data_IF_899414515440
#
_entry.id   IF_899414515440
#
_cell.length_a   1.000
_cell.length_b   1.000
_cell.length_c   1.000
_cell.angle_alpha   90.00
_cell.angle_beta   90.00
_cell.angle_gamma   90.00
#
_symmetry.space_group_name_H-M   'P 1'
#
loop_
_entity.id
_entity.type
_entity.pdbx_description
1 polymer ?
#
# COMPACT_ATOMS: atom_id res chain seq x y z
N UNK A 1 2.23 -11.27 13.49
CA UNK A 1 1.54 -10.77 12.46
C UNK A 1 0.49 -9.92 12.86
N UNK A 2 0.47 -8.70 11.74
CA UNK A 2 -0.26 -7.61 12.41
C UNK A 2 -2.10 -8.01 11.80
N UNK A 3 -2.42 -7.33 12.22
CA UNK A 3 -3.73 -7.48 12.82
C UNK A 3 -4.07 -5.85 11.37
N UNK A 4 -5.20 -5.88 10.61
CA UNK A 4 -4.92 -5.11 9.31
C UNK A 4 -6.59 -5.01 9.04
N UNK A 5 -6.48 -3.52 8.81
CA UNK A 5 -7.59 -3.03 8.19
C UNK A 5 -7.82 -2.17 6.52
N UNK A 6 -8.69 -1.79 6.25
CA UNK A 6 -8.67 -1.22 4.32
C UNK A 6 -9.59 -0.21 4.77
N UNK A 7 -9.21 0.99 4.37
CA UNK A 7 -10.38 2.40 4.25
C UNK A 7 -11.12 1.69 2.95
N UNK A 8 -12.41 2.38 3.00
CA UNK A 8 -13.28 2.52 2.00
C UNK A 8 -12.54 2.83 0.39
N UNK A 9 -11.99 3.78 0.66
CA UNK A 9 -11.56 4.36 -0.44
C UNK A 9 -10.26 3.96 -1.31
N UNK A 10 -9.69 2.67 -0.28
CA UNK A 10 -8.69 1.84 -0.43
C UNK A 10 -9.66 0.97 -1.63
N UNK A 11 -10.37 0.20 -1.14
CA UNK A 11 -11.32 -1.17 -1.89
C UNK A 11 -11.79 -0.37 -3.01
N UNK A 12 -12.16 0.83 -3.14
CA UNK A 12 -12.37 0.99 -4.62
C UNK A 12 -11.35 1.35 -5.65
N UNK A 13 -10.11 1.83 -4.88
CA UNK A 13 -8.61 1.68 -5.85
C UNK A 13 -8.63 0.10 -6.38
N UNK A 14 -8.93 -0.42 -5.50
CA UNK A 14 -8.41 -1.82 -5.82
C UNK A 14 -9.40 -2.41 -7.09
N UNK A 15 -10.32 -2.21 -7.03
CA UNK A 15 -11.73 -2.68 -8.06
C UNK A 15 -10.73 -1.47 -9.26
N UNK A 16 -10.83 -0.40 -9.48
CA UNK A 16 -9.92 0.02 -10.33
C UNK A 16 -8.39 -0.42 -11.10
N UNK A 17 -7.40 -0.63 -10.33
CA UNK A 17 -6.20 -1.19 -10.68
C UNK A 17 -6.93 -2.13 -11.38
N UNK A 18 -8.23 -3.33 -10.93
CA UNK A 18 -8.39 -4.47 -11.33
C UNK A 18 -8.83 -4.69 -12.66
N UNK A 19 -9.76 -3.50 -12.92
CA UNK A 19 -10.32 -3.01 -13.87
C UNK A 19 -9.46 -2.90 -15.06
N UNK A 20 -8.07 -2.19 -14.81
CA UNK A 20 -7.22 -1.60 -15.55
C UNK A 20 -6.57 -2.64 -16.18
N UNK A 21 -6.19 -3.71 -15.73
CA UNK A 21 -5.82 -5.22 -15.72
C UNK A 21 -4.24 -5.27 -15.06
N UNK A 22 -4.18 -4.85 -14.09
CA UNK A 22 -3.07 -5.02 -13.38
C UNK A 22 -3.36 -6.62 -12.58
N UNK A 23 -1.79 -7.15 -12.49
CA UNK A 23 -1.83 -8.55 -11.88
C UNK A 23 -1.93 -8.67 -10.46
N UNK A 24 -3.23 -8.65 -9.79
CA UNK A 24 -3.33 -9.06 -8.71
C UNK A 24 -3.03 -9.61 -7.53
N UNK A 25 -2.25 -10.59 -8.38
CA UNK A 25 -1.19 -11.22 -7.35
C UNK A 25 0.18 -10.78 -7.10
N UNK A 26 0.35 -9.62 -7.40
CA UNK A 26 1.53 -9.06 -7.17
C UNK A 26 1.02 -7.77 -6.05
N UNK A 27 -0.54 -7.57 -5.84
CA UNK A 27 -1.14 -6.76 -4.59
C UNK A 27 -1.24 -7.57 -3.31
N UNK A 28 -1.59 -8.77 -3.72
CA UNK A 28 -1.95 -9.36 -2.37
C UNK A 28 0.27 -10.09 -2.14
N UNK A 29 0.37 -10.31 -2.80
CA UNK A 29 2.01 -10.71 -1.70
C UNK A 29 2.70 -9.52 -1.49
N UNK A 30 2.08 -8.08 -1.69
CA UNK A 30 2.66 -7.22 -1.10
C UNK A 30 1.53 -7.03 0.43
N UNK A 31 0.16 -6.68 0.53
CA UNK A 31 -0.52 -6.93 1.75
C UNK A 31 0.08 -8.24 2.53
N UNK A 32 0.52 -9.31 2.39
CA UNK A 32 0.87 -10.68 2.73
C UNK A 32 1.98 -10.24 3.53
N UNK A 33 3.34 -9.46 2.86
CA UNK A 33 3.81 -9.00 2.96
C UNK A 33 4.49 -8.12 4.39
N UNK A 34 3.40 -6.84 4.22
CA UNK A 34 3.40 -5.85 5.04
C UNK A 34 2.27 -6.62 6.12
N UNK A 35 1.16 -7.38 6.27
CA UNK A 35 0.62 -7.81 7.23
C UNK A 35 1.26 -8.79 8.03
N UNK A 36 2.47 -9.98 8.06
CA UNK A 36 3.51 -10.71 7.78
C UNK A 36 4.14 -10.03 9.00
N UNK A 37 4.65 -8.72 8.68
CA UNK A 37 5.35 -7.79 9.11
C UNK A 37 6.98 -7.89 8.91
N UNK A 38 7.04 -8.59 7.81
CA UNK A 38 8.62 -9.05 6.93
C UNK A 38 9.10 -7.32 6.53
N UNK A 39 10.63 -7.28 6.34
CA UNK A 39 11.06 -6.51 5.66
C UNK A 39 10.84 -6.80 4.65
N UNK A 40 10.07 -5.38 3.72
CA UNK A 40 10.62 -5.37 1.86
C UNK A 40 12.07 -4.91 1.55
N UNK A 41 12.10 -5.80 0.33
CA UNK A 41 13.43 -5.49 -0.19
C UNK A 41 13.60 -4.02 -0.72
N UNK A 42 14.60 -3.76 -0.79
CA UNK A 42 15.11 -2.23 -1.51
C UNK A 42 14.20 -2.12 -2.44
N UNK A 43 14.19 -3.00 -3.31
CA UNK A 43 13.49 -3.17 -4.94
C UNK A 43 11.82 -2.04 -4.69
N UNK A 44 11.17 -2.45 -3.49
CA UNK A 44 9.78 -1.74 -3.49
C UNK A 44 9.60 -0.39 -2.99
N UNK A 45 10.94 0.17 -2.63
CA UNK A 45 11.06 1.65 -2.18
C UNK A 45 10.34 1.88 -0.95
N UNK A 46 10.27 1.12 -0.56
CA UNK A 46 9.63 1.32 1.10
C UNK A 46 9.94 2.82 1.64
N UNK A 47 8.98 3.72 1.71
CA UNK A 47 9.73 5.21 2.52
C UNK A 47 8.37 5.52 3.01
N UNK A 48 8.67 6.91 4.13
CA UNK A 48 7.57 7.86 4.47
C UNK A 48 7.42 8.51 3.86
N UNK A 49 6.13 9.40 4.10
CA UNK A 49 5.55 10.33 3.12
C UNK A 49 5.63 11.67 3.79
N UNK A 50 5.26 12.47 2.86
CA UNK A 50 5.23 14.10 3.69
C UNK A 50 3.98 14.29 3.41
N UNK A 51 3.68 15.76 3.73
CA UNK A 51 2.22 16.57 2.95
C UNK A 51 0.99 15.76 3.65
N UNK A 52 0.07 15.57 3.05
CA UNK A 52 -1.27 15.18 2.90
C UNK A 52 -1.12 13.85 3.75
N UNK A 53 0.01 13.18 3.59
CA UNK A 53 0.15 11.60 3.63
C UNK A 53 0.87 11.35 4.44
N UNK A 54 1.17 12.54 5.77
CA UNK A 54 2.24 12.41 6.95
C UNK A 54 2.13 11.18 7.54
N UNK A 55 2.53 10.57 8.33
CA UNK A 55 2.53 9.52 8.99
C UNK A 55 2.10 7.86 8.40
N UNK A 56 1.82 7.98 6.88
CA UNK A 56 1.70 7.16 6.46
C UNK A 56 3.37 6.82 5.22
N UNK A 57 3.20 5.74 4.69
CA UNK A 57 4.32 5.23 4.13
C UNK A 57 3.81 4.72 2.81
N UNK A 58 4.48 4.55 1.37
CA UNK A 58 4.30 4.14 0.26
C UNK A 58 5.75 2.69 -0.10
N UNK A 59 5.07 1.85 -0.33
CA UNK A 59 6.44 0.90 -1.44
C UNK A 59 5.38 0.91 -2.55
N UNK A 60 6.44 0.62 -3.53
CA UNK A 60 6.01 -0.08 -5.20
C UNK A 60 5.75 -0.99 -5.33
N UNK A 61 4.61 -1.43 -5.63
CA UNK A 61 4.47 -3.05 -6.11
C UNK A 61 4.59 -2.97 -7.62
N UNK A 62 5.01 -2.17 -8.46
CA UNK A 62 5.71 -1.68 -9.36
C UNK A 62 6.14 -0.55 -10.51
N UNK A 63 7.00 -0.53 -10.90
CA UNK A 63 7.58 1.75 -11.10
C UNK A 63 6.14 2.42 -11.08
N UNK A 64 5.42 2.21 -11.48
CA UNK A 64 4.14 3.46 -11.34
C UNK A 64 2.53 2.40 -10.56
N UNK A 65 3.27 1.87 -9.70
CA UNK A 65 1.96 1.52 -9.19
C UNK A 65 2.35 1.10 -7.22
N UNK A 66 1.47 1.92 -6.91
CA UNK A 66 1.99 2.60 -5.42
C UNK A 66 0.94 1.87 -4.36
N UNK A 67 1.38 1.64 -3.20
CA UNK A 67 0.74 1.07 -2.16
C UNK A 67 0.67 1.99 -1.65
N UNK A 68 -0.42 2.45 -0.15
CA UNK A 68 0.04 3.85 0.39
C UNK A 68 -0.15 2.94 1.91
N UNK A 69 0.31 3.08 2.87
CA UNK A 69 -0.42 2.27 4.03
C UNK A 69 0.14 2.70 5.29
N UNK A 70 -0.45 2.62 6.50
CA UNK A 70 0.08 2.95 8.01
C UNK A 70 0.03 2.21 8.97
N UNK A 71 0.78 2.34 9.49
CA UNK A 71 1.32 1.56 10.67
C UNK A 71 1.19 2.21 12.24
N UNK A 72 0.43 1.43 12.87
CA UNK A 72 -0.52 1.69 14.00
C UNK A 72 0.25 1.25 14.91
N UNK A 73 -0.53 1.17 16.52
CA UNK A 73 -0.26 0.37 17.49
C UNK A 73 1.49 -0.27 18.03
N UNK A 74 2.16 0.70 17.49
CA UNK A 74 3.31 0.37 17.45
C UNK A 74 3.89 -0.48 16.26
N UNK A 75 3.26 -0.63 15.50
CA UNK A 75 3.46 -1.82 14.12
C UNK A 75 2.63 -2.95 14.31
N UNK A 76 2.06 -2.47 15.49
CA UNK A 76 0.91 -4.26 15.91
C UNK A 76 0.22 -3.79 14.48
N UNK A 77 -0.66 -3.28 14.04
CA UNK A 77 -1.97 -3.00 12.95
C UNK A 77 -1.25 -2.19 11.83
N UNK A 78 -1.70 -2.86 10.48
CA UNK A 78 -1.31 -1.73 9.51
C UNK A 78 -2.57 -1.77 8.68
N UNK A 79 -3.05 -0.53 8.25
CA UNK A 79 -4.05 0.34 7.71
C UNK A 79 -3.57 0.66 5.98
N UNK A 80 -4.22 -0.52 5.14
CA UNK A 80 -3.90 -0.05 3.92
C UNK A 80 -5.18 1.03 3.55
N UNK A 81 -4.64 2.24 3.30
CA UNK A 81 -4.75 3.30 2.85
C UNK A 81 -5.00 3.83 1.21
N UNK A 82 -4.62 3.70 0.34
CA UNK A 82 -4.35 3.74 -1.11
C UNK A 82 -3.68 3.05 -2.20
N UNK A 83 -4.25 2.49 -3.22
CA UNK A 83 -3.15 1.89 -4.06
C UNK A 83 -3.80 2.35 -5.46
N UNK A 84 -2.52 2.60 -6.16
CA UNK A 84 -3.08 3.49 -8.03
C UNK A 84 -1.44 4.11 -8.39
N UNK A 85 -1.55 4.38 -9.69
CA UNK A 85 -0.56 5.29 -9.97
C UNK A 85 -0.30 6.50 -9.32
N UNK A 86 1.17 7.43 -9.82
CA UNK A 86 1.37 8.76 -9.19
C UNK A 86 0.54 9.60 -9.59
N UNK A 87 -0.21 9.31 -10.62
CA UNK A 87 -1.33 10.15 -10.95
C UNK A 87 -2.49 10.16 -10.36
N UNK A 88 -2.84 9.35 -9.76
CA UNK A 88 -4.19 8.92 -8.92
C UNK A 88 -3.73 9.18 -7.66
N UNK A 89 -2.66 9.30 -7.04
CA UNK A 89 -2.45 9.54 -5.86
C UNK A 89 -1.77 10.63 -5.44
N UNK A 90 -1.16 11.60 -6.22
CA UNK A 90 -0.32 12.55 -5.32
C UNK A 90 -0.22 13.27 -6.44
N UNK A 91 -1.67 14.06 -7.28
CA UNK A 91 -1.94 14.51 -7.97
C UNK A 91 -1.72 16.25 -7.10
#
# INVERSE_FOLDING_TARGET
MRTFSRTNQFKKDVRRVERRGKDMAKLRVMLERLIDGEPLPPEYRDHPLRGDFAGSRDCHIESDWVLIYTLVEKGAHVCFERTGTHSDLFR
#
